data_IF_002308380512
#
_entry.id   IF_002308380512
#
_cell.length_a   1.000
_cell.length_b   1.000
_cell.length_c   1.000
_cell.angle_alpha   90.00
_cell.angle_beta   90.00
_cell.angle_gamma   90.00
#
_symmetry.space_group_name_H-M   'P 1'
#
loop_
_entity.id
_entity.type
_entity.pdbx_description
1 polymer ?
#
# COMPACT_ATOMS: atom_id res chain seq x y z
N UNK A 1 -5.90 0.76 -14.15
CA UNK A 1 -5.42 -0.49 -14.78
C UNK A 1 -4.04 -0.81 -15.49
N UNK A 2 -3.54 -1.54 -15.25
CA UNK A 2 -2.31 -2.28 -15.86
C UNK A 2 -2.03 -2.83 -17.00
N UNK A 3 -2.65 -2.22 -18.15
CA UNK A 3 -2.67 -3.37 -19.18
C UNK A 3 -1.33 -2.98 -19.86
N UNK A 4 -0.07 -2.05 -19.50
CA UNK A 4 0.97 -2.07 -20.01
C UNK A 4 1.49 -3.50 -19.29
N UNK A 5 1.32 -4.32 -18.50
CA UNK A 5 1.62 -5.01 -18.17
C UNK A 5 1.54 -6.29 -19.12
N UNK A 6 0.75 -5.98 -19.64
CA UNK A 6 0.69 -7.47 -20.61
C UNK A 6 1.61 -6.93 -21.69
N UNK A 7 1.27 -5.84 -21.96
CA UNK A 7 2.69 -5.99 -23.26
C UNK A 7 4.38 -6.28 -23.33
N UNK A 8 4.12 -6.38 -22.02
CA UNK A 8 5.49 -6.80 -21.79
C UNK A 8 5.64 -8.64 -22.04
N UNK A 9 6.59 -8.99 -22.76
CA UNK A 9 6.85 -10.45 -23.20
C UNK A 9 6.58 -11.40 -21.41
N UNK A 10 5.70 -11.52 -20.93
CA UNK A 10 6.03 -12.01 -19.49
C UNK A 10 4.89 -13.25 -19.53
N UNK A 11 5.36 -14.55 -19.14
CA UNK A 11 4.34 -15.07 -19.10
C UNK A 11 3.78 -15.57 -17.18
N UNK A 12 2.10 -15.08 -17.21
CA UNK A 12 1.81 -14.82 -16.06
C UNK A 12 1.92 -16.11 -15.43
N UNK A 13 1.83 -17.51 -15.85
CA UNK A 13 2.03 -18.81 -15.29
C UNK A 13 3.37 -18.38 -14.29
N UNK A 14 3.71 -18.15 -14.76
CA UNK A 14 5.43 -18.67 -14.70
C UNK A 14 5.34 -17.13 -13.27
N UNK A 15 4.88 -16.23 -13.19
CA UNK A 15 4.67 -15.73 -11.85
C UNK A 15 4.59 -16.14 -10.52
N UNK A 16 4.89 -15.83 -9.31
CA UNK A 16 4.07 -16.22 -8.22
C UNK A 16 3.48 -15.53 -7.58
N UNK A 17 2.08 -15.92 -6.75
CA UNK A 17 1.64 -14.92 -5.99
C UNK A 17 1.81 -14.06 -4.74
N UNK A 18 1.96 -12.92 -4.49
CA UNK A 18 2.04 -12.61 -3.20
C UNK A 18 1.15 -12.83 -1.84
N UNK A 19 1.81 -12.80 -0.71
CA UNK A 19 0.73 -13.04 0.22
C UNK A 19 0.86 -12.24 1.43
N UNK A 20 -0.31 -11.95 1.95
CA UNK A 20 -0.05 -11.00 3.48
C UNK A 20 0.92 -11.66 4.27
N UNK A 21 0.68 -11.04 5.10
CA UNK A 21 1.62 -11.47 6.86
C UNK A 21 0.60 -13.06 7.18
N UNK A 22 -0.77 -13.26 7.00
CA UNK A 22 -1.41 -13.96 7.02
C UNK A 22 -1.85 -15.07 6.37
N UNK A 23 -0.79 -14.51 4.84
CA UNK A 23 -0.97 -15.79 4.17
C UNK A 23 -2.31 -15.61 3.32
N UNK A 24 -2.83 -14.57 3.38
CA UNK A 24 -3.84 -13.86 2.17
C UNK A 24 -3.64 -13.23 0.92
N UNK A 25 -3.78 -14.17 -0.03
CA UNK A 25 -3.09 -13.45 -1.74
C UNK A 25 -4.17 -12.53 -2.34
N UNK A 26 -5.21 -12.08 -1.74
CA UNK A 26 -6.62 -11.24 -2.34
C UNK A 26 -6.12 -9.67 -1.96
N UNK A 27 -6.16 -8.96 -3.03
CA UNK A 27 -5.33 -7.15 -2.23
C UNK A 27 -6.67 -6.46 -2.84
N UNK A 28 -6.76 -5.20 -2.63
CA UNK A 28 -7.29 -3.85 -2.67
C UNK A 28 -6.60 -3.47 -2.55
N UNK A 29 -7.33 -2.11 -4.16
CA UNK A 29 -6.36 -0.69 -4.23
C UNK A 29 -6.77 0.42 -2.88
N UNK A 30 -5.66 0.84 -2.23
CA UNK A 30 -6.16 1.83 -1.97
C UNK A 30 -5.12 3.38 -1.47
N UNK A 31 -5.47 4.04 -0.52
CA UNK A 31 -4.43 5.27 -0.34
C UNK A 31 -4.53 5.39 0.46
N UNK A 32 -3.03 5.52 1.43
CA UNK A 32 -2.99 6.41 2.16
C UNK A 32 -2.55 8.18 1.96
N UNK A 33 -3.10 8.95 3.12
CA UNK A 33 -3.34 10.39 3.07
C UNK A 33 -1.66 10.84 3.92
N UNK A 34 -1.00 11.27 3.22
CA UNK A 34 0.27 12.23 4.03
C UNK A 34 0.24 13.63 4.13
N UNK A 35 0.32 14.41 5.08
CA UNK A 35 0.79 16.01 5.08
C UNK A 35 1.78 16.39 4.79
N UNK A 36 2.16 17.08 4.26
CA UNK A 36 3.46 17.73 4.26
C UNK A 36 3.24 19.10 5.17
N UNK A 37 3.59 19.97 6.21
CA UNK A 37 3.66 20.99 6.42
C UNK A 37 4.08 21.92 5.07
N UNK A 38 3.60 23.05 5.12
CA UNK A 38 3.28 24.16 4.16
C UNK A 38 4.91 24.78 4.39
N UNK A 39 5.61 24.63 5.56
CA UNK A 39 7.05 25.34 5.77
C UNK A 39 8.17 24.19 4.87
N UNK A 40 8.00 22.73 5.42
CA UNK A 40 8.65 22.01 4.55
C UNK A 40 8.28 22.11 3.09
N UNK A 41 6.85 22.40 2.87
CA UNK A 41 6.66 21.91 1.36
C UNK A 41 6.79 23.08 0.38
N UNK A 42 7.35 24.42 1.14
CA UNK A 42 7.19 26.24 0.48
C UNK A 42 6.51 26.43 -0.51
N UNK A 43 5.04 26.10 0.57
CA UNK A 43 3.74 26.73 -0.27
C UNK A 43 3.20 27.33 0.50
N UNK A 44 1.56 27.81 0.26
CA UNK A 44 1.04 28.58 1.15
C UNK A 44 0.58 27.34 1.98
N UNK A 45 -0.17 26.58 1.58
CA UNK A 45 -1.02 25.75 2.86
C UNK A 45 -0.10 24.55 3.06
N UNK A 46 -0.61 23.81 3.73
CA UNK A 46 -0.40 22.48 4.11
C UNK A 46 -0.12 21.61 2.94
N UNK A 47 0.46 20.38 2.23
CA UNK A 47 0.84 19.87 1.31
C UNK A 47 0.22 18.30 1.38
N UNK A 48 -1.09 17.76 0.87
CA UNK A 48 -1.91 16.35 0.82
C UNK A 48 -0.88 15.57 -0.21
N UNK A 49 -0.33 14.32 -0.03
CA UNK A 49 0.62 13.40 -1.05
C UNK A 49 -0.33 12.18 -0.35
N UNK A 50 -0.79 11.78 -1.51
CA UNK A 50 -1.74 10.39 -1.46
C UNK A 50 -0.67 9.43 -2.20
N UNK A 51 -0.24 8.17 -1.06
CA UNK A 51 0.93 6.79 -1.82
C UNK A 51 -0.54 5.78 -1.72
N UNK A 52 -0.35 5.43 -2.93
CA UNK A 52 -1.17 4.44 -3.32
C UNK A 52 -1.01 3.15 -2.56
N UNK A 53 -1.21 2.11 -1.98
CA UNK A 53 -1.21 0.98 -0.91
C UNK A 53 -1.90 -0.22 -0.95
N UNK A 54 -2.06 -1.63 -0.60
CA UNK A 54 -2.56 -2.56 -1.22
C UNK A 54 -3.01 -2.76 0.85
N UNK A 55 -4.19 -3.51 0.51
CA UNK A 55 -4.60 -3.64 1.91
C UNK A 55 -5.22 -5.30 1.60
N UNK A 56 -4.72 -6.06 2.46
CA UNK A 56 -5.30 -7.32 2.53
C UNK A 56 -6.91 -7.29 2.42
N UNK A 57 -8.17 -7.70 1.51
CA UNK A 57 -9.39 -7.84 1.94
C UNK A 57 -9.74 -8.95 2.87
N UNK A 58 -9.10 -9.52 3.83
CA UNK A 58 -9.58 -10.03 4.39
C UNK A 58 -9.48 -9.41 5.70
N UNK A 59 -8.08 -8.88 6.16
CA UNK A 59 -7.73 -8.47 7.57
C UNK A 59 -7.84 -7.03 7.46
N UNK A 60 -7.61 -6.40 6.42
CA UNK A 60 -7.62 -4.97 6.60
C UNK A 60 -6.45 -4.04 6.60
N UNK A 61 -5.01 -5.11 6.78
CA UNK A 61 -3.61 -4.46 7.12
C UNK A 61 -3.15 -3.75 5.88
N UNK A 62 -2.25 -3.19 5.85
CA UNK A 62 -1.39 -2.98 4.77
C UNK A 62 -0.65 -3.48 3.99
N UNK A 63 -0.70 -4.15 2.85
CA UNK A 63 0.93 -4.70 2.38
C UNK A 63 2.09 -3.70 2.83
N UNK A 64 2.70 -4.66 3.73
CA UNK A 64 3.82 -3.23 4.06
C UNK A 64 4.96 -3.43 2.91
N UNK A 65 5.34 -4.69 1.71
CA UNK A 65 6.12 -4.71 1.22
C UNK A 65 6.48 -3.59 0.03
N UNK A 66 5.09 -3.52 -0.36
CA UNK A 66 4.56 -2.20 -1.20
C UNK A 66 4.83 -0.96 -1.10
N UNK A 67 4.91 -0.69 -0.05
CA UNK A 67 5.06 0.82 0.88
C UNK A 67 6.95 1.08 0.68
N UNK A 68 6.94 3.03 -0.01
CA UNK A 68 8.32 3.04 0.31
C UNK A 68 8.75 2.94 1.57
N UNK A 69 10.28 2.36 1.23
CA UNK A 69 10.63 2.21 2.62
C UNK A 69 10.62 2.69 4.36
N UNK A 70 11.02 4.07 3.84
CA UNK A 70 10.77 5.20 4.93
C UNK A 70 9.44 5.04 5.79
N UNK A 71 8.35 4.71 5.04
CA UNK A 71 7.26 4.55 5.66
C UNK A 71 6.70 2.91 6.31
N UNK A 72 7.50 2.40 6.19
CA UNK A 72 7.39 1.03 6.52
C UNK A 72 7.34 0.62 8.07
N UNK A 73 7.80 1.37 8.82
CA UNK A 73 7.95 0.97 9.98
C UNK A 73 6.71 1.26 10.59
N UNK A 74 6.26 2.71 10.32
CA UNK A 74 4.97 3.11 10.57
C UNK A 74 3.95 2.43 10.27
N UNK A 75 3.59 2.19 9.32
CA UNK A 75 2.56 1.30 8.89
C UNK A 75 2.73 0.08 9.43
N UNK A 76 3.59 -0.67 9.30
CA UNK A 76 3.70 -1.98 10.68
C UNK A 76 2.91 -2.00 11.97
N UNK A 77 3.41 -0.65 12.35
CA UNK A 77 2.49 -0.27 13.93
C UNK A 77 1.27 -0.13 13.43
N UNK A 78 0.89 0.52 12.29
CA UNK A 78 -0.78 1.24 12.32
C UNK A 78 -1.17 -0.30 12.10
N UNK A 79 -0.49 -1.56 11.33
CA UNK A 79 -1.40 -2.57 11.54
C UNK A 79 -1.76 -3.48 12.27
N UNK A 80 -0.72 -3.34 13.63
CA UNK A 80 -1.14 -3.83 14.97
C UNK A 80 -2.23 -3.39 15.41
N UNK A 81 -2.81 -1.98 15.03
CA UNK A 81 -4.10 -1.25 15.56
C UNK A 81 -5.35 -2.11 15.32
N UNK A 82 -5.25 -2.75 13.77
CA UNK A 82 -6.39 -3.18 12.77
C UNK A 82 -6.95 -4.18 13.63
N UNK A 83 -7.99 -3.97 14.26
CA UNK A 83 -9.21 -5.24 14.16
C UNK A 83 -10.05 -5.77 14.04
N UNK A 84 -9.92 -6.90 13.34
CA UNK A 84 -10.72 -7.34 12.50
C UNK A 84 -12.46 -7.24 12.80
N UNK A 85 -13.65 -7.24 12.56
CA UNK A 85 -14.63 -7.02 12.99
C UNK A 85 -15.61 -8.57 13.06
N UNK A 86 -16.24 -8.41 13.74
CA UNK A 86 -16.07 -10.07 13.81
C UNK A 86 -17.53 -10.33 13.24
#
# INVERSE_FOLDING_TARGET
MSQEQLKMNVDIKQSTPMSSAEGNQVFQEAVVLRKLSKFLAGTSEDAVIPIPVFIDVVSGKILIDMLPKELRTEYEEYNTKIVKPQ
#
